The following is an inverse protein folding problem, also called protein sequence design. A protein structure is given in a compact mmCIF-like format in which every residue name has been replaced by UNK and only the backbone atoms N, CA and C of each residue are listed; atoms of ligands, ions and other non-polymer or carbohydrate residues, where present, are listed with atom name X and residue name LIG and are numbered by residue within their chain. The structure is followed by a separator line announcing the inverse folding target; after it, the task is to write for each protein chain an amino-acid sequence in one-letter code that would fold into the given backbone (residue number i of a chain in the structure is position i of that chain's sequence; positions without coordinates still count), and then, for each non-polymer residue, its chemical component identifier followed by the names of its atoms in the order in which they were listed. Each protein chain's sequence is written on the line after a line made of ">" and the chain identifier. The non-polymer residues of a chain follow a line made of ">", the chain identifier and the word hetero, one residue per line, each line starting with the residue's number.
data_IF_509283627613
#
_entry.id   IF_509283627613
#
_cell.length_a   1.000
_cell.length_b   1.000
_cell.length_c   1.000
_cell.angle_alpha   90.00
_cell.angle_beta   90.00
_cell.angle_gamma   90.00
#
_symmetry.space_group_name_H-M   'P 1'
#
loop_
_entity.id
_entity.type
_entity.pdbx_description
1 polymer ?
#
# COMPACT_ATOMS: atom_id res chain seq x y z
N UNK A 1 -47.23 -52.43 51.26
CA UNK A 1 -48.60 -51.99 51.17
C UNK A 1 -48.94 -51.22 50.03
N UNK A 2 -49.40 -51.93 49.17
CA UNK A 2 -51.12 -52.26 48.41
C UNK A 2 -50.92 -50.26 48.14
N UNK A 3 -52.04 -50.15 46.78
CA UNK A 3 -52.80 -50.66 45.46
C UNK A 3 -52.82 -50.05 44.47
N UNK A 4 -52.85 -51.45 43.75
CA UNK A 4 -53.29 -51.09 42.38
C UNK A 4 -55.15 -50.49 42.36
N UNK A 5 -54.93 -49.64 41.28
CA UNK A 5 -55.81 -49.31 41.02
C UNK A 5 -56.44 -49.25 39.31
N UNK A 6 -56.96 -50.32 38.57
CA UNK A 6 -57.41 -50.38 37.46
C UNK A 6 -58.34 -49.55 36.79
N UNK A 7 -57.85 -48.73 35.69
CA UNK A 7 -59.13 -48.18 35.13
C UNK A 7 -58.56 -48.47 33.61
N UNK A 8 -60.45 -48.62 33.36
CA UNK A 8 -61.02 -48.95 32.37
C UNK A 8 -60.93 -48.35 31.16
N UNK A 9 -60.19 -49.09 29.88
CA UNK A 9 -60.60 -48.78 28.32
C UNK A 9 -61.81 -48.51 28.09
N UNK A 10 -62.57 -47.31 27.66
CA UNK A 10 -63.52 -46.60 26.44
C UNK A 10 -63.24 -46.88 24.77
N UNK A 11 -63.40 -47.25 24.44
CA UNK A 11 -62.99 -47.43 22.79
C UNK A 11 -64.35 -46.28 22.54
N UNK A 12 -63.83 -44.97 21.95
CA UNK A 12 -64.78 -44.41 20.93
C UNK A 12 -64.51 -44.38 19.38
N UNK A 13 -65.14 -44.68 18.77
CA UNK A 13 -65.24 -44.63 16.89
C UNK A 13 -65.51 -43.40 17.07
N UNK A 14 -64.52 -43.14 16.26
CA UNK A 14 -64.63 -41.27 15.25
C UNK A 14 -64.50 -41.72 13.73
N UNK A 15 -65.65 -41.55 13.07
CA UNK A 15 -65.70 -41.26 11.49
C UNK A 15 -64.28 -40.52 10.75
N UNK A 16 -63.60 -41.21 10.01
CA UNK A 16 -62.64 -40.38 8.93
C UNK A 16 -63.73 -39.49 8.10
N UNK A 17 -63.65 -38.61 8.20
CA UNK A 17 -63.80 -37.15 7.14
C UNK A 17 -62.37 -37.09 6.20
N UNK A 18 -62.92 -37.87 5.18
CA UNK A 18 -62.11 -37.54 4.03
C UNK A 18 -62.47 -35.89 3.42
N UNK A 19 -61.34 -35.15 3.83
CA UNK A 19 -60.61 -33.68 3.62
C UNK A 19 -59.79 -33.77 2.93
N UNK A 20 -60.42 -33.16 1.28
CA UNK A 20 -59.91 -32.66 -0.04
C UNK A 20 -58.33 -32.33 0.54
N UNK A 21 -57.16 -32.76 0.11
CA UNK A 21 -55.79 -32.07 0.08
C UNK A 21 -56.06 -31.11 -1.15
N UNK A 22 -56.22 -29.94 -0.91
CA UNK A 22 -56.06 -29.16 -2.21
C UNK A 22 -54.79 -28.97 -2.06
N UNK A 23 -54.16 -29.33 -3.19
CA UNK A 23 -52.57 -28.87 -3.98
C UNK A 23 -52.36 -27.79 -4.16
N UNK A 24 -51.82 -27.48 -2.67
CA UNK A 24 -50.72 -26.04 -2.61
C UNK A 24 -49.55 -25.97 -3.74
N UNK A 25 -49.78 -25.45 -5.35
CA UNK A 25 -49.03 -25.17 -5.79
C UNK A 25 -47.41 -24.94 -5.15
N UNK A 26 -46.31 -25.00 -4.58
CA UNK A 26 -45.45 -24.31 -4.38
C UNK A 26 -44.99 -23.73 -5.64
N UNK A 27 -45.09 -21.81 -4.72
CA UNK A 27 -44.62 -20.83 -5.76
C UNK A 27 -43.16 -21.19 -6.08
N UNK A 28 -43.10 -20.72 -7.48
CA UNK A 28 -41.48 -21.34 -7.63
C UNK A 28 -40.76 -20.21 -7.12
N UNK A 29 -39.47 -20.66 -6.63
CA UNK A 29 -38.37 -20.02 -5.93
C UNK A 29 -37.85 -19.13 -7.25
N UNK A 30 -37.35 -17.94 -6.79
CA UNK A 30 -36.93 -16.93 -7.94
C UNK A 30 -35.94 -17.51 -8.42
N UNK A 31 -35.35 -17.09 -9.55
CA UNK A 31 -33.93 -17.58 -9.89
C UNK A 31 -33.03 -16.83 -9.06
N UNK A 32 -31.69 -17.52 -9.03
CA UNK A 32 -30.75 -17.70 -8.15
C UNK A 32 -30.50 -15.63 -9.07
N UNK A 33 -29.64 -14.88 -8.51
CA UNK A 33 -29.22 -13.07 -8.68
C UNK A 33 -28.32 -13.96 -9.96
N UNK A 34 -28.42 -13.46 -11.09
CA UNK A 34 -27.19 -13.85 -11.93
C UNK A 34 -25.58 -13.15 -11.52
N UNK A 35 -24.69 -14.07 -11.63
CA UNK A 35 -23.63 -13.88 -11.55
C UNK A 35 -22.72 -12.55 -11.61
N UNK A 36 -22.67 -11.75 -10.69
CA UNK A 36 -21.99 -10.50 -10.79
C UNK A 36 -20.94 -10.46 -11.51
N UNK A 37 -20.70 -9.63 -12.47
CA UNK A 37 -19.88 -9.70 -12.98
C UNK A 37 -18.19 -9.44 -12.40
N UNK A 38 -17.17 -9.18 -12.24
CA UNK A 38 -16.34 -9.31 -11.15
C UNK A 38 -15.64 -7.92 -11.89
N UNK A 39 -15.44 -7.20 -11.11
CA UNK A 39 -14.65 -6.07 -11.98
C UNK A 39 -13.20 -6.21 -11.93
N UNK A 40 -12.53 -5.32 -13.30
CA UNK A 40 -11.28 -5.79 -13.57
C UNK A 40 -10.57 -5.23 -12.76
N UNK A 41 -9.20 -5.23 -12.69
CA UNK A 41 -7.93 -4.87 -12.29
C UNK A 41 -7.97 -3.16 -12.73
N UNK A 42 -8.24 -2.44 -14.07
CA UNK A 42 -7.88 -1.53 -14.50
C UNK A 42 -8.86 -0.43 -14.79
N UNK A 43 -10.37 -1.48 -14.49
CA UNK A 43 -11.61 -0.55 -13.74
C UNK A 43 -11.57 0.31 -12.64
N UNK A 44 -10.63 -0.51 -11.23
CA UNK A 44 -10.85 -0.36 -10.19
C UNK A 44 -9.35 0.83 -10.03
N UNK A 45 -8.66 0.66 -10.54
CA UNK A 45 -7.04 1.84 -10.21
C UNK A 45 -6.95 2.33 -12.08
N UNK A 46 -6.82 3.50 -11.78
CA UNK A 46 -6.77 4.50 -13.37
C UNK A 46 -5.56 4.81 -13.02
N UNK A 47 -4.50 4.23 -14.42
CA UNK A 47 -2.85 4.96 -14.34
C UNK A 47 -3.06 6.11 -15.11
N UNK A 48 -2.19 7.27 -15.12
CA UNK A 48 -1.92 8.27 -15.31
C UNK A 48 -0.58 8.95 -15.28
N UNK A 49 -0.07 9.09 -16.69
CA UNK A 49 1.22 9.22 -16.67
C UNK A 49 1.38 10.74 -16.69
N UNK A 50 2.05 11.83 -15.80
CA UNK A 50 2.41 13.04 -16.01
C UNK A 50 4.08 13.52 -16.15
N UNK A 51 3.80 14.76 -16.18
CA UNK A 51 5.24 14.99 -15.82
C UNK A 51 5.35 16.69 -15.23
N UNK A 52 6.40 16.79 -14.21
CA UNK A 52 6.26 18.10 -13.72
C UNK A 52 6.91 19.11 -14.75
N UNK A 53 7.05 19.04 -15.71
CA UNK A 53 7.55 20.38 -16.68
C UNK A 53 6.26 20.32 -17.80
N UNK A 54 5.95 21.09 -18.80
CA UNK A 54 5.35 20.92 -19.81
C UNK A 54 6.02 20.90 -20.70
N UNK A 55 7.39 21.09 -20.96
CA UNK A 55 8.05 20.43 -22.20
C UNK A 55 9.39 19.91 -21.97
N UNK A 56 10.65 19.34 -22.59
CA UNK A 56 11.88 18.85 -22.27
C UNK A 56 12.79 19.56 -23.01
N UNK A 57 13.56 20.07 -21.81
CA UNK A 57 14.60 20.60 -22.29
C UNK A 57 15.96 19.69 -22.44
N UNK A 58 17.15 19.88 -23.58
CA UNK A 58 18.60 19.05 -23.72
C UNK A 58 19.24 19.18 -22.34
N UNK A 59 20.03 18.24 -21.64
CA UNK A 59 20.24 18.25 -20.13
C UNK A 59 19.49 18.82 -19.13
N UNK A 60 18.13 18.79 -19.11
CA UNK A 60 17.13 18.74 -18.12
C UNK A 60 16.83 17.57 -17.52
N UNK A 61 16.66 17.52 -16.06
CA UNK A 61 15.80 16.41 -15.39
C UNK A 61 14.28 16.66 -15.11
N UNK A 62 13.89 16.10 -15.52
CA UNK A 62 12.27 15.85 -15.46
C UNK A 62 11.86 14.87 -14.75
N UNK A 63 10.64 14.87 -14.01
CA UNK A 63 10.18 14.38 -12.95
C UNK A 63 9.04 13.53 -13.49
N UNK A 64 8.58 12.47 -13.67
CA UNK A 64 7.89 11.50 -14.35
C UNK A 64 6.98 11.31 -13.30
N UNK A 65 5.82 11.01 -12.85
CA UNK A 65 4.49 10.60 -11.70
C UNK A 65 3.88 9.47 -12.38
N UNK A 66 3.64 8.19 -12.25
CA UNK A 66 2.54 7.49 -12.18
C UNK A 66 1.63 7.78 -11.36
N UNK A 67 0.50 8.49 -11.91
CA UNK A 67 -0.38 8.27 -11.13
C UNK A 67 -1.47 6.97 -10.83
N UNK A 68 -1.79 6.88 -10.29
CA UNK A 68 -2.81 6.09 -9.72
C UNK A 68 -3.77 6.31 -8.85
N UNK A 69 -5.55 6.84 -9.18
CA UNK A 69 -6.13 6.96 -9.09
C UNK A 69 -7.49 5.73 -8.50
N UNK A 70 -7.36 5.80 -7.44
CA UNK A 70 -8.13 4.11 -7.08
C UNK A 70 -9.70 4.33 -6.59
N UNK A 71 -10.37 3.31 -6.99
CA UNK A 71 -12.00 3.70 -6.40
C UNK A 71 -11.69 3.41 -4.88
N UNK A 72 -13.13 4.27 -4.49
CA UNK A 72 -13.04 4.79 -3.00
C UNK A 72 -13.65 3.02 -2.79
N UNK A 73 -12.76 2.87 -1.28
CA UNK A 73 -12.52 1.87 -0.52
C UNK A 73 -12.15 0.44 -0.96
N UNK A 74 -10.93 0.92 -2.06
CA UNK A 74 -10.11 -0.24 -2.52
C UNK A 74 -8.94 0.36 -2.29
N UNK A 75 -7.97 -0.60 -1.98
CA UNK A 75 -6.62 -0.16 -1.74
C UNK A 75 -5.25 -0.88 -2.82
N UNK A 76 -4.29 -0.76 -2.95
CA UNK A 76 -3.18 -0.68 -3.88
C UNK A 76 -1.83 -1.02 -2.83
N UNK A 77 -1.28 -2.29 -2.97
CA UNK A 77 0.41 -2.31 -1.76
C UNK A 77 1.18 -1.04 -2.31
N UNK A 78 2.20 -1.05 -1.13
CA UNK A 78 3.60 -0.55 -1.17
C UNK A 78 4.49 -1.53 -2.18
N UNK A 79 5.42 -1.36 -2.09
CA UNK A 79 6.59 -2.37 -2.57
C UNK A 79 7.13 -3.12 -1.65
N UNK A 80 6.53 -3.41 -0.19
CA UNK A 80 6.71 -4.46 0.38
C UNK A 80 5.02 -4.61 1.05
N UNK A 81 3.89 -5.55 0.81
CA UNK A 81 2.69 -5.63 0.69
C UNK A 81 2.52 -5.79 1.84
N UNK A 82 3.44 -6.10 2.81
CA UNK A 82 3.28 -6.83 4.17
C UNK A 82 3.31 -8.29 4.68
N UNK A 83 2.35 -8.64 4.83
CA UNK A 83 1.75 -9.92 5.14
C UNK A 83 1.00 -10.72 4.23
N UNK A 84 0.25 -10.17 3.58
CA UNK A 84 -0.65 -10.85 2.34
C UNK A 84 -0.39 -9.26 1.07
N UNK A 85 -1.03 -10.13 -0.19
CA UNK A 85 -0.86 -9.12 -0.94
C UNK A 85 0.36 -9.10 -1.91
N UNK A 86 0.20 -8.33 -3.09
CA UNK A 86 1.40 -8.08 -4.44
C UNK A 86 1.57 -6.53 -4.42
N UNK A 87 2.95 -6.27 -4.50
CA UNK A 87 3.50 -5.41 -4.80
C UNK A 87 3.26 -4.60 -5.99
N UNK A 88 3.01 -2.92 -5.61
CA UNK A 88 2.92 -2.20 -7.00
C UNK A 88 3.85 -2.27 -7.40
N UNK A 89 4.31 -2.54 -8.69
CA UNK A 89 5.11 -2.04 -9.67
C UNK A 89 5.19 -0.73 -10.35
N UNK A 90 5.97 -0.38 -11.08
CA UNK A 90 5.98 0.57 -11.79
C UNK A 90 7.50 0.76 -12.79
N UNK A 91 7.41 0.41 -13.68
CA UNK A 91 8.78 0.95 -14.92
C UNK A 91 8.35 1.79 -15.95
N UNK A 92 9.59 3.01 -15.70
CA UNK A 92 9.11 3.81 -17.01
C UNK A 92 10.40 3.86 -17.65
N UNK A 93 9.72 4.11 -19.01
CA UNK A 93 10.65 4.11 -19.97
C UNK A 93 10.65 5.11 -20.99
N UNK A 94 12.15 5.76 -21.22
CA UNK A 94 12.16 6.79 -21.90
C UNK A 94 13.19 6.23 -23.29
N UNK A 95 12.85 7.77 -24.11
CA UNK A 95 13.44 6.97 -25.34
C UNK A 95 15.21 6.99 -25.53
N UNK A 96 15.94 6.32 -26.40
CA UNK A 96 17.18 6.40 -26.58
C UNK A 96 18.06 7.68 -25.69
N UNK A 97 18.86 7.48 -25.18
CA UNK A 97 20.09 9.02 -24.74
C UNK A 97 19.38 9.30 -23.07
N UNK A 98 18.15 9.10 -22.56
CA UNK A 98 17.58 9.23 -21.48
C UNK A 98 18.24 8.32 -20.48
N UNK A 99 18.48 8.67 -19.35
CA UNK A 99 18.67 8.40 -18.36
C UNK A 99 17.22 8.13 -17.18
N UNK A 100 16.93 6.81 -17.27
CA UNK A 100 15.54 6.68 -16.25
C UNK A 100 16.21 6.59 -15.13
N UNK A 101 16.14 7.21 -13.77
CA UNK A 101 16.23 6.77 -12.03
C UNK A 101 15.31 5.81 -11.83
N UNK A 102 15.89 5.29 -10.86
CA UNK A 102 14.85 3.94 -9.83
C UNK A 102 13.55 4.88 -9.76
N UNK A 103 12.50 4.18 -9.32
CA UNK A 103 11.38 4.30 -9.33
C UNK A 103 11.12 4.86 -8.12
N UNK A 104 10.13 5.87 -7.38
CA UNK A 104 10.40 6.39 -6.19
C UNK A 104 9.08 6.29 -5.63
N UNK A 105 9.14 5.75 -4.55
CA UNK A 105 7.43 5.10 -4.16
C UNK A 105 7.21 6.35 -2.74
N UNK A 106 5.78 6.55 -2.60
CA UNK A 106 5.57 7.86 -1.27
C UNK A 106 5.67 6.76 0.05
N UNK A 107 5.37 7.47 1.34
CA UNK A 107 5.49 6.17 2.50
C UNK A 107 4.58 5.85 2.37
N UNK A 108 3.61 4.81 2.93
CA UNK A 108 2.90 3.92 2.68
C UNK A 108 1.72 4.52 3.94
N UNK A 109 0.89 3.81 4.00
CA UNK A 109 -0.46 3.73 5.13
C UNK A 109 -0.13 2.06 5.44
N UNK A 110 -0.95 1.81 6.84
CA UNK A 110 -0.96 0.54 7.07
C UNK A 110 -2.32 0.09 7.22
N UNK A 111 -3.12 -1.03 6.95
CA UNK A 111 -4.07 -1.75 6.57
C UNK A 111 -4.25 -2.82 7.37
N UNK A 112 -5.23 -3.01 8.57
CA UNK A 112 -5.34 -4.11 9.03
C UNK A 112 -6.65 -4.87 8.94
N UNK A 113 -6.61 -6.14 8.47
CA UNK A 113 -7.54 -7.16 7.92
C UNK A 113 -7.76 -8.12 8.47
N UNK A 114 -9.60 -8.62 8.96
CA UNK A 114 -9.72 -9.63 9.73
C UNK A 114 -8.73 -11.27 9.86
N UNK A 115 -8.19 -11.36 11.18
CA UNK A 115 -7.14 -12.30 11.12
C UNK A 115 -5.59 -11.70 11.50
N UNK A 116 -6.05 -10.37 12.07
CA UNK A 116 -4.81 -9.42 12.43
C UNK A 116 -3.76 -9.58 11.04
N UNK A 117 -4.10 -9.80 10.03
CA UNK A 117 -3.19 -9.61 9.03
C UNK A 117 -2.81 -7.78 8.74
N UNK A 118 -1.35 -7.68 8.69
CA UNK A 118 -1.03 -6.43 8.77
C UNK A 118 -0.64 -6.67 6.62
N UNK A 119 -0.87 -5.51 6.15
CA UNK A 119 -0.72 -5.17 4.86
C UNK A 119 -0.66 -3.49 4.62
N UNK A 120 0.73 -2.68 4.00
CA UNK A 120 1.06 -1.85 3.71
C UNK A 120 0.54 -1.66 2.33
N UNK A 121 0.35 0.17 2.02
CA UNK A 121 -0.03 0.30 0.64
C UNK A 121 -0.82 1.33 0.78
N UNK A 122 -1.64 2.00 -0.34
CA UNK A 122 -2.52 3.31 -1.16
C UNK A 122 -4.19 3.26 -1.12
N UNK A 123 -5.09 4.52 -0.69
CA UNK A 123 -6.32 4.57 -1.03
C UNK A 123 -6.15 5.64 -1.61
N UNK A 124 -7.46 5.81 -2.54
CA UNK A 124 -8.13 7.10 -3.22
C UNK A 124 -6.85 7.34 -4.53
N UNK A 125 -5.47 7.94 -3.95
CA UNK A 125 -4.56 8.23 -4.70
C UNK A 125 -3.07 7.93 -4.04
N UNK A 126 -2.65 7.28 -5.51
CA UNK A 126 -1.15 6.98 -5.22
C UNK A 126 0.10 7.33 -6.54
N UNK A 127 1.44 8.29 -6.22
CA UNK A 127 1.51 8.31 -7.28
C UNK A 127 3.26 7.95 -7.20
N UNK A 128 3.90 6.97 -8.19
CA UNK A 128 5.37 6.46 -7.85
C UNK A 128 5.49 7.31 -9.13
N UNK A 129 7.06 7.97 -8.79
CA UNK A 129 7.84 8.85 -10.00
C UNK A 129 9.20 8.09 -10.06
N UNK A 130 9.51 8.64 -11.00
CA UNK A 130 10.99 8.61 -11.73
C UNK A 130 11.57 10.06 -11.75
N UNK A 131 13.13 10.25 -11.70
CA UNK A 131 13.88 11.21 -12.34
C UNK A 131 14.05 10.56 -13.68
N UNK A 132 14.31 11.44 -14.90
CA UNK A 132 14.54 11.33 -16.09
C UNK A 132 15.39 12.33 -16.44
N UNK A 133 16.91 12.35 -16.68
CA UNK A 133 17.75 13.15 -17.10
C UNK A 133 17.69 13.07 -18.79
N UNK A 134 17.28 14.17 -19.83
CA UNK A 134 17.29 14.40 -21.06
C UNK A 134 18.81 14.21 -21.19
N UNK A 135 19.22 13.89 -22.67
CA UNK A 135 20.90 14.00 -23.26
C UNK A 135 20.83 15.52 -23.60
N UNK A 136 22.22 15.62 -23.99
CA UNK A 136 22.38 17.05 -24.25
C UNK A 136 21.70 17.50 -25.51
N UNK A 137 21.22 16.80 -26.24
CA UNK A 137 20.87 17.17 -27.97
C UNK A 137 19.86 16.12 -27.49
N UNK A 138 18.06 16.71 -28.29
CA UNK A 138 17.18 15.30 -28.20
C UNK A 138 16.74 15.23 -29.97
N UNK A 139 16.72 14.15 -30.30
CA UNK A 139 16.52 13.40 -31.30
C UNK A 139 15.07 14.24 -32.27
N UNK A 140 14.58 14.90 -31.72
CA UNK A 140 13.02 15.41 -32.61
C UNK A 140 12.09 16.38 -31.65
N UNK A 141 11.00 17.01 -32.27
CA UNK A 141 10.46 17.81 -31.75
C UNK A 141 9.68 17.78 -30.62
N UNK A 142 9.34 15.90 -30.59
CA UNK A 142 8.68 15.69 -29.35
C UNK A 142 9.37 14.46 -28.74
N UNK A 143 9.06 14.47 -27.38
CA UNK A 143 9.99 13.21 -26.72
C UNK A 143 8.64 12.49 -26.03
N UNK A 144 8.58 10.93 -26.52
CA UNK A 144 7.64 10.24 -25.50
C UNK A 144 8.21 9.18 -24.41
N UNK A 145 6.73 9.56 -23.43
CA UNK A 145 7.93 8.67 -22.22
C UNK A 145 6.72 7.70 -22.01
N UNK A 146 6.87 6.84 -21.60
CA UNK A 146 5.69 5.49 -20.71
C UNK A 146 5.89 5.18 -19.40
N UNK A 147 4.97 4.57 -19.03
CA UNK A 147 5.29 3.53 -17.96
C UNK A 147 4.29 2.55 -17.74
N UNK A 148 4.76 1.40 -17.57
CA UNK A 148 4.19 0.00 -17.33
C UNK A 148 4.27 -0.17 -15.99
N UNK A 149 2.61 -0.02 -15.10
CA UNK A 149 2.65 -0.58 -13.53
C UNK A 149 1.56 -1.71 -13.86
N UNK A 150 1.94 -2.27 -12.89
CA UNK A 150 0.66 -4.16 -12.02
C UNK A 150 0.54 -3.28 -10.70
N UNK A 151 -0.63 -3.48 -10.28
CA UNK A 151 -1.16 -3.83 -8.84
C UNK A 151 -2.03 -5.13 -8.97
N UNK A 152 -2.15 -5.38 -7.22
CA UNK A 152 -2.91 -6.16 -6.68
C UNK A 152 -4.13 -4.85 -6.31
N UNK A 153 -5.34 -4.87 -6.24
CA UNK A 153 -6.43 -3.88 -5.76
C UNK A 153 -7.28 -4.99 -4.66
N UNK A 154 -7.06 -4.49 -3.95
CA UNK A 154 -8.28 -5.24 -2.43
C UNK A 154 -9.12 -4.61 -1.87
N UNK A 155 -10.27 -5.63 -1.54
CA UNK A 155 -11.04 -4.76 -0.34
C UNK A 155 -11.67 -6.06 0.38
N UNK A 156 -13.03 -6.53 -0.23
CA UNK A 156 -13.06 -8.05 0.42
C UNK A 156 -12.78 -8.52 -0.78
N UNK A 157 -12.13 -8.93 -1.54
CA UNK A 157 -11.58 -9.37 -2.82
C UNK A 157 -10.73 -8.72 -3.54
N UNK A 158 -9.49 -9.79 -3.95
CA UNK A 158 -8.44 -8.74 -4.64
C UNK A 158 -8.70 -9.30 -6.33
N UNK A 159 -7.66 -7.87 -6.82
CA UNK A 159 -8.20 -8.22 -8.17
C UNK A 159 -7.06 -7.63 -8.65
N UNK A 160 -6.27 -8.35 -9.77
CA UNK A 160 -5.06 -8.29 -9.98
C UNK A 160 -5.15 -6.85 -11.35
N UNK A 161 -4.32 -6.06 -11.54
CA UNK A 161 -4.24 -4.83 -12.42
C UNK A 161 -3.01 -4.56 -13.21
N UNK A 162 -3.20 -4.42 -14.12
CA UNK A 162 -2.06 -3.63 -14.97
C UNK A 162 -2.20 -2.73 -16.08
N UNK A 163 -1.34 -1.64 -16.15
CA UNK A 163 -1.89 -1.09 -17.47
C UNK A 163 -0.61 -0.54 -17.88
N UNK A 164 -0.59 0.49 -19.21
CA UNK A 164 0.56 1.15 -19.81
C UNK A 164 -0.12 2.52 -19.93
N UNK A 165 0.84 3.58 -19.80
CA UNK A 165 0.09 5.02 -19.91
C UNK A 165 1.85 5.70 -20.59
N UNK A 166 0.78 6.87 -21.53
CA UNK A 166 2.05 7.50 -22.47
C UNK A 166 1.58 8.74 -21.86
N UNK A 167 2.84 9.90 -22.47
CA UNK A 167 3.05 11.05 -22.51
C UNK A 167 4.11 11.62 -23.38
N UNK A 168 3.31 12.30 -24.47
CA UNK A 168 4.62 13.22 -25.67
C UNK A 168 4.56 14.55 -24.75
N UNK A 169 6.07 14.76 -24.77
CA UNK A 169 6.27 16.38 -24.07
C UNK A 169 6.81 16.93 -25.51
N UNK A 170 6.87 18.07 -25.76
CA UNK A 170 7.74 19.01 -26.96
C UNK A 170 8.80 18.87 -26.56
N UNK A 171 9.56 18.97 -26.88
CA UNK A 171 10.93 19.52 -27.45
C UNK A 171 11.48 21.02 -27.16
N UNK A 172 12.26 21.30 -26.46
CA UNK A 172 12.45 22.90 -26.84
C UNK A 172 14.17 22.68 -26.78
N UNK A 173 14.44 24.04 -27.38
CA UNK A 173 15.67 24.51 -27.56
C UNK A 173 16.61 24.97 -26.69
N UNK A 174 17.77 24.93 -26.35
CA UNK A 174 18.48 25.37 -25.19
C UNK A 174 18.21 26.83 -24.84
N UNK A 175 18.30 26.69 -23.84
CA UNK A 175 17.80 28.07 -23.00
C UNK A 175 16.44 29.00 -23.53
N UNK A 176 15.63 27.72 -23.85
CA UNK A 176 13.70 28.15 -23.75
C UNK A 176 13.85 27.92 -22.50
N UNK A 177 12.60 28.79 -22.14
CA UNK A 177 11.97 28.14 -20.68
C UNK A 177 11.14 26.80 -20.44
N UNK A 178 11.21 25.90 -19.74
CA UNK A 178 10.09 24.72 -19.62
C UNK A 178 9.58 25.19 -18.54
N UNK A 179 7.66 25.44 -18.45
CA UNK A 179 7.13 25.84 -17.19
C UNK A 179 7.31 24.53 -17.11
N UNK A 180 6.62 24.61 -15.05
CA UNK A 180 6.32 23.84 -13.96
C UNK A 180 4.82 23.10 -14.63
N UNK A 181 4.89 21.98 -14.51
CA UNK A 181 3.18 21.40 -14.73
C UNK A 181 2.49 20.31 -13.05
N UNK A 182 1.34 20.74 -13.19
CA UNK A 182 0.68 19.99 -12.04
C UNK A 182 1.39 20.16 -10.94
N UNK A 183 2.28 21.36 -10.59
CA UNK A 183 3.40 22.15 -9.35
C UNK A 183 2.45 21.33 -8.10
N UNK A 184 1.37 21.65 -7.94
CA UNK A 184 0.77 21.04 -6.52
C UNK A 184 0.90 19.34 -6.25
N UNK A 185 0.51 18.93 -7.04
CA UNK A 185 0.21 17.76 -7.22
C UNK A 185 2.17 16.91 -6.96
N UNK A 186 2.60 17.01 -7.44
CA UNK A 186 4.24 16.76 -7.55
C UNK A 186 4.92 17.81 -6.20
N UNK A 187 4.28 18.94 -5.49
CA UNK A 187 4.96 19.32 -4.39
C UNK A 187 4.62 18.24 -3.18
N UNK A 188 2.75 17.86 -3.64
CA UNK A 188 2.41 16.87 -1.99
C UNK A 188 3.31 15.36 -2.32
N UNK A 189 3.82 15.04 -3.67
CA UNK A 189 4.12 13.89 -3.90
C UNK A 189 5.10 13.89 -3.19
N UNK A 190 6.55 14.63 -3.15
CA UNK A 190 7.73 15.18 -2.82
C UNK A 190 7.64 15.03 -1.56
N UNK A 191 6.73 15.78 -1.19
CA UNK A 191 6.57 15.72 0.74
C UNK A 191 6.10 14.07 1.09
N UNK A 192 5.89 13.46 0.55
CA UNK A 192 5.01 12.16 0.87
C UNK A 192 6.55 11.11 0.34
N UNK A 193 7.37 11.67 -0.09
CA UNK A 193 8.53 10.89 -0.07
C UNK A 193 9.32 10.60 1.17
N UNK A 194 9.80 9.35 1.32
CA UNK A 194 10.83 9.11 2.58
C UNK A 194 12.07 10.23 1.90
N UNK A 195 12.54 10.60 3.15
CA UNK A 195 13.65 11.81 3.46
C UNK A 195 14.79 11.05 3.79
N UNK A 196 15.84 11.33 3.37
CA UNK A 196 17.16 11.02 4.65
C UNK A 196 16.55 11.00 5.95
N UNK A 197 16.96 9.92 6.91
CA UNK A 197 17.10 9.54 8.47
C UNK A 197 18.06 11.39 8.45
N UNK A 198 18.90 11.24 8.52
CA UNK A 198 19.47 12.15 9.20
C UNK A 198 18.89 13.91 8.88
N UNK A 199 17.80 13.79 8.61
CA UNK A 199 16.96 14.83 8.12
C UNK A 199 15.78 15.22 9.25
N UNK A 200 15.96 13.88 9.76
CA UNK A 200 14.63 13.97 11.14
C UNK A 200 15.49 14.61 12.59
N UNK A 201 16.82 14.43 12.75
CA UNK A 201 17.91 14.97 14.01
C UNK A 201 17.11 14.12 15.22
N UNK A 202 17.04 12.73 15.01
CA UNK A 202 16.48 11.88 16.17
C UNK A 202 17.79 11.67 16.73
N UNK A 203 17.71 10.95 17.71
CA UNK A 203 19.25 10.76 18.84
C UNK A 203 19.41 9.63 17.80
N UNK A 204 20.70 8.93 18.12
CA UNK A 204 21.72 7.69 17.31
C UNK A 204 20.47 6.31 17.99
N UNK A 205 20.06 5.49 17.38
CA UNK A 205 19.52 4.34 17.25
C UNK A 205 20.42 3.47 19.13
N UNK A 206 19.32 3.22 19.53
CA UNK A 206 20.14 2.55 21.26
C UNK A 206 19.71 0.93 20.45
N UNK A 207 20.95 -0.05 20.22
CA UNK A 207 20.41 -1.76 20.28
C UNK A 207 21.16 -2.24 21.66
N UNK A 208 20.48 -3.19 21.40
CA UNK A 208 20.31 -4.30 22.74
C UNK A 208 20.33 -5.72 21.91
N UNK A 209 21.33 -6.66 22.70
CA UNK A 209 21.53 -7.67 21.87
C UNK A 209 21.10 -8.58 23.47
N UNK A 210 20.37 -9.54 23.16
CA UNK A 210 19.86 -11.18 23.94
C UNK A 210 20.65 -12.19 23.50
N UNK A 211 20.37 -13.36 24.15
CA UNK A 211 19.92 -14.30 23.89
C UNK A 211 18.60 -14.94 22.88
N UNK A 212 17.98 -13.91 23.25
CA UNK A 212 16.03 -14.29 22.37
C UNK A 212 15.72 -13.28 21.36
N UNK A 213 16.68 -12.05 21.53
CA UNK A 213 16.11 -10.66 20.52
C UNK A 213 16.87 -9.80 20.43
N UNK A 214 17.26 -9.25 19.51
CA UNK A 214 17.81 -7.49 19.16
C UNK A 214 16.83 -6.88 18.93
N UNK A 215 16.83 -5.86 20.04
CA UNK A 215 16.08 -4.92 20.31
C UNK A 215 16.72 -3.50 19.69
N UNK A 216 15.75 -2.67 19.14
CA UNK A 216 16.05 -1.22 18.37
C UNK A 216 15.56 0.05 18.84
N UNK A 217 15.93 0.70 19.77
CA UNK A 217 14.97 2.24 20.09
C UNK A 217 15.60 3.00 19.48
N UNK A 218 14.30 4.23 18.86
CA UNK A 218 14.73 5.57 18.11
C UNK A 218 13.55 6.28 18.92
N UNK A 219 14.31 7.24 19.25
CA UNK A 219 14.02 8.69 20.02
C UNK A 219 13.82 9.50 19.28
N UNK A 220 12.10 10.17 18.81
CA UNK A 220 12.11 11.67 18.25
C UNK A 220 11.75 12.53 18.49
N UNK A 221 12.05 13.44 19.02
CA UNK A 221 11.74 14.45 19.61
C UNK A 221 10.31 15.22 18.71
N UNK A 222 9.16 15.73 19.41
CA UNK A 222 8.32 16.13 18.57
C UNK A 222 7.45 15.50 18.23
N UNK A 223 7.46 14.27 18.39
CA UNK A 223 6.34 13.14 17.17
C UNK A 223 5.41 13.27 18.29
N UNK A 224 4.36 13.07 17.80
CA UNK A 224 2.88 12.42 18.56
C UNK A 224 2.21 10.99 18.26
N UNK A 225 3.39 10.42 17.28
CA UNK A 225 3.61 8.74 16.55
C UNK A 225 4.41 8.67 16.06
N UNK A 226 5.45 7.44 15.84
CA UNK A 226 5.75 6.64 15.07
C UNK A 226 5.34 4.79 14.32
N UNK A 227 6.17 4.88 13.27
CA UNK A 227 5.31 3.88 12.85
C UNK A 227 6.40 3.51 11.91
N UNK A 228 6.96 2.12 11.54
CA UNK A 228 8.20 2.07 10.99
C UNK A 228 7.17 0.58 9.98
N UNK A 229 7.84 0.79 8.89
CA UNK A 229 7.62 -0.08 7.60
C UNK A 229 8.69 -0.48 7.06
N UNK A 230 8.97 -1.98 6.89
CA UNK A 230 9.77 -2.93 6.86
C UNK A 230 9.83 -2.75 4.87
N UNK A 231 11.23 -2.91 4.65
CA UNK A 231 12.01 -2.45 3.03
C UNK A 231 11.36 -3.98 2.78
N UNK A 232 10.61 -4.41 1.66
CA UNK A 232 10.80 -5.58 0.84
C UNK A 232 12.56 -6.50 0.86
N UNK A 233 11.44 -7.68 1.71
CA UNK A 233 12.81 -8.60 1.77
C UNK A 233 13.94 -8.32 3.34
N UNK A 234 13.39 -7.15 3.70
CA UNK A 234 14.67 -7.06 4.91
C UNK A 234 13.17 -6.88 6.56
N UNK A 235 12.08 -7.93 6.14
CA UNK A 235 11.62 -8.02 7.55
C UNK A 235 11.87 -9.45 7.83
N UNK A 236 12.91 -10.14 7.72
CA UNK A 236 13.41 -11.71 7.91
C UNK A 236 13.67 -11.38 9.38
N UNK A 237 12.87 -11.50 10.14
CA UNK A 237 13.01 -11.98 11.88
C UNK A 237 12.34 -10.71 12.74
N UNK A 238 12.20 -9.38 11.94
CA UNK A 238 10.81 -8.71 12.39
C UNK A 238 9.91 -9.50 13.39
N UNK A 239 10.05 -9.96 14.61
CA UNK A 239 9.10 -10.34 15.70
C UNK A 239 8.47 -8.97 16.61
N UNK A 240 8.68 -7.65 16.54
CA UNK A 240 7.61 -6.96 17.14
C UNK A 240 8.05 -5.70 16.90
N UNK A 241 6.98 -4.77 16.79
CA UNK A 241 7.37 -3.30 17.20
C UNK A 241 5.78 -2.14 17.70
N UNK A 242 6.23 -1.65 18.71
CA UNK A 242 5.77 -0.46 19.46
C UNK A 242 6.16 0.93 19.18
N UNK A 243 5.12 1.83 19.43
CA UNK A 243 5.26 3.25 19.48
C UNK A 243 4.57 3.26 20.49
N UNK A 244 6.00 4.20 21.42
CA UNK A 244 5.73 4.54 22.78
C UNK A 244 5.97 5.95 23.70
N UNK A 245 5.50 6.78 24.36
CA UNK A 245 5.67 8.07 24.60
C UNK A 245 7.26 7.90 24.85
N UNK A 246 7.59 9.10 25.08
CA UNK A 246 9.25 8.81 25.43
C UNK A 246 9.90 10.75 25.40
N UNK A 247 10.50 10.90 26.69
CA UNK A 247 10.81 12.19 27.04
C UNK A 247 10.74 13.38 25.76
N UNK A 248 9.60 14.76 25.92
CA UNK A 248 9.98 15.45 24.78
C UNK A 248 9.37 14.56 23.27
N UNK A 249 8.66 13.28 23.21
CA UNK A 249 8.07 13.09 22.27
C UNK A 249 7.78 11.59 21.90
N UNK A 250 8.13 10.78 21.15
CA UNK A 250 8.19 9.20 21.07
C UNK A 250 9.22 8.17 20.96
N UNK A 251 9.38 7.20 20.79
CA UNK A 251 9.90 5.93 20.88
C UNK A 251 9.59 5.15 19.75
N UNK A 252 10.21 4.66 18.86
CA UNK A 252 9.91 3.34 18.14
C UNK A 252 10.76 2.15 18.72
N UNK A 253 10.23 1.33 18.98
CA UNK A 253 10.91 -0.11 19.72
C UNK A 253 10.64 -1.01 18.56
N UNK A 254 11.80 -1.91 17.84
CA UNK A 254 11.40 -2.31 17.48
C UNK A 254 12.33 -4.11 17.79
N UNK A 255 11.83 -5.40 17.74
CA UNK A 255 12.29 -6.41 17.94
C UNK A 255 12.57 -7.72 16.87
N UNK A 256 13.98 -7.94 17.00
CA UNK A 256 14.23 -9.34 15.82
C UNK A 256 14.99 -10.52 16.62
N UNK A 257 14.49 -11.73 15.57
CA UNK A 257 15.16 -12.88 15.95
C UNK A 257 16.67 -12.47 16.00
N UNK A 258 17.49 -13.08 16.93
CA UNK A 258 19.41 -12.84 17.00
C UNK A 258 19.77 -13.75 16.21
N UNK A 259 19.01 -14.29 15.05
CA UNK A 259 20.00 -15.20 14.28
C UNK A 259 20.70 -14.77 12.99
N UNK A 260 20.20 -13.46 12.67
CA UNK A 260 20.51 -12.61 11.72
C UNK A 260 21.97 -11.77 12.18
N UNK A 261 22.77 -12.33 11.77
CA UNK A 261 24.34 -10.82 12.28
C UNK A 261 25.18 -10.51 10.98
N UNK A 262 25.13 -8.85 11.08
CA UNK A 262 24.78 -7.71 11.47
C UNK A 262 22.98 -7.79 11.29
N UNK A 263 22.53 -7.18 12.32
CA UNK A 263 20.80 -6.84 11.96
C UNK A 263 20.96 -5.79 11.06
N UNK A 264 20.84 -5.54 10.04
CA UNK A 264 20.24 -4.54 8.82
C UNK A 264 18.29 -4.01 9.03
N UNK A 265 18.64 -3.06 9.48
CA UNK A 265 17.24 -2.41 9.19
C UNK A 265 16.79 -1.32 7.70
N UNK A 266 16.39 -2.28 7.43
CA UNK A 266 15.81 -1.16 5.94
C UNK A 266 14.46 -1.29 6.12
N UNK A 267 14.18 0.35 5.49
CA UNK A 267 12.82 0.67 5.50
C UNK A 267 12.03 2.11 5.57
N UNK A 268 11.15 2.69 6.19
CA UNK A 268 10.49 3.62 6.17
C UNK A 268 10.19 3.87 7.85
N UNK A 269 10.09 5.04 8.00
CA UNK A 269 9.89 5.67 9.52
C UNK A 269 9.01 6.57 9.36
N UNK A 270 7.66 6.25 9.53
CA UNK A 270 6.29 7.47 9.54
C UNK A 270 6.24 8.45 10.96
N UNK A 271 6.43 9.38 10.79
CA UNK A 271 6.81 10.55 12.00
C UNK A 271 5.64 10.89 12.22
N UNK A 272 4.88 11.33 12.88
CA UNK A 272 3.43 11.86 12.68
C UNK A 272 3.71 13.32 13.78
N UNK A 273 3.30 14.59 13.12
CA UNK A 273 3.45 15.96 13.99
C UNK A 273 2.40 16.56 14.31
N UNK A 274 1.86 17.46 14.89
CA UNK A 274 1.04 18.21 14.42
C UNK A 274 0.75 18.56 13.09
N UNK A 275 1.60 18.88 12.04
CA UNK A 275 1.89 19.45 10.88
C UNK A 275 1.36 17.98 9.44
N UNK A 276 0.85 16.83 10.81
CA UNK A 276 1.01 15.69 9.24
C UNK A 276 2.06 14.44 9.29
N UNK A 277 2.14 13.79 8.86
CA UNK A 277 2.84 12.91 8.70
C UNK A 277 3.97 12.86 7.44
N UNK A 278 5.52 12.96 8.07
CA UNK A 278 6.76 12.76 7.54
C UNK A 278 7.17 11.61 7.36
N UNK A 279 8.00 11.26 6.39
CA UNK A 279 8.38 10.19 6.09
C UNK A 279 9.74 10.11 6.00
N UNK A 280 10.96 8.93 6.48
CA UNK A 280 12.48 9.18 6.23
C UNK A 280 12.91 8.33 6.10
N UNK A 281 13.37 7.50 5.59
CA UNK A 281 14.59 6.55 4.64
C UNK A 281 15.58 5.86 6.12
N UNK A 282 15.06 4.78 6.49
CA UNK A 282 16.12 3.52 7.26
C UNK A 282 16.97 3.00 6.95
N UNK A 283 18.10 3.17 7.11
CA UNK A 283 19.11 2.12 6.51
C UNK A 283 20.09 2.28 7.77
N UNK A 284 20.04 1.07 8.62
CA UNK A 284 20.88 1.29 9.80
C UNK A 284 21.10 -0.44 9.93
N UNK A 285 22.52 -0.42 10.32
CA UNK A 285 23.14 -1.42 10.85
C UNK A 285 23.45 -1.61 11.73
N UNK A 286 23.32 -2.71 12.71
CA UNK A 286 24.05 -3.03 13.96
C UNK A 286 25.53 -2.96 14.13
N UNK A 287 25.53 -2.10 14.81
CA UNK A 287 26.92 -1.71 15.40
C UNK A 287 28.00 -3.22 15.68
N UNK A 288 29.58 -3.28 14.91
CA UNK A 288 30.18 -4.27 15.17
C UNK A 288 30.47 -4.12 16.75
N UNK A 289 30.82 -5.10 17.61
CA UNK A 289 31.25 -5.27 18.77
C UNK A 289 32.50 -5.50 18.43
#
# INVERSE_FOLDING_TARGET
>A
MFARSMFVLTFALAAAACGSAADRAASPSPPPPAPRKQPRGDELVRLTLLADVTRVAPGQEVTLGARLDIQPGWHVYWVNPGESGLATEAAFTAPSGFRVGAARFPGPARFESPGDITSYGYEELAMVSAVVAAPDSLAGPTVQFSVQASWLACRDICVPGRAVAQIDLDAVRPGEPSQPAHAELFSRHRDALPRPLAELGAAAPTWRRDQQQVSIAIDVRGAERLEYFPASGEDLGLTGQASVPAPGGWRVELSYKPTVRPVRLKGVLAVTRAGGVRYYAMDLEEPSR
#
